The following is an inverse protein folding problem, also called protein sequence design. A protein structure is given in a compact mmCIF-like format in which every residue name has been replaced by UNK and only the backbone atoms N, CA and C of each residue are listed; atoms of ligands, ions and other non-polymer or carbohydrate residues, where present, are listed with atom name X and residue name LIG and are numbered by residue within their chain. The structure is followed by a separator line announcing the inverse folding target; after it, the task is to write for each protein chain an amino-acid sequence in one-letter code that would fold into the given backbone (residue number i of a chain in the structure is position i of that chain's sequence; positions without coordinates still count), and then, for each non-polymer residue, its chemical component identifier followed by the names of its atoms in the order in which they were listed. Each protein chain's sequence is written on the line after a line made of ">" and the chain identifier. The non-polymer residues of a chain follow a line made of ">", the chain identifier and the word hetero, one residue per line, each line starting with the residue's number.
data_IF_396120745850
#
_entry.id   IF_396120745850
#
_cell.length_a   1.000
_cell.length_b   1.000
_cell.length_c   1.000
_cell.angle_alpha   90.00
_cell.angle_beta   90.00
_cell.angle_gamma   90.00
#
_symmetry.space_group_name_H-M   'P 1'
#
loop_
_entity.id
_entity.type
_entity.pdbx_description
1 polymer ?
#
# COMPACT_ATOMS: atom_id res chain seq x y z
N UNK A 1 17.91 39.06 -12.98
CA UNK A 1 17.56 37.54 -13.77
C UNK A 1 17.91 36.54 -13.76
N UNK A 2 19.40 36.37 -13.24
CA UNK A 2 19.85 35.16 -12.69
C UNK A 2 19.76 34.97 -11.58
N UNK A 3 19.04 35.61 -10.50
CA UNK A 3 18.74 34.84 -9.21
C UNK A 3 17.79 34.19 -9.26
N UNK A 4 16.54 34.68 -10.00
CA UNK A 4 15.51 33.73 -10.33
C UNK A 4 15.44 32.54 -11.25
N UNK A 5 16.16 32.00 -11.65
CA UNK A 5 16.44 30.96 -12.44
C UNK A 5 16.63 29.80 -11.67
N UNK A 6 18.13 30.56 -10.65
CA UNK A 6 18.77 29.54 -9.66
C UNK A 6 17.56 29.37 -8.16
N UNK A 7 16.33 29.89 -8.24
CA UNK A 7 15.07 29.76 -6.99
C UNK A 7 14.50 28.21 -7.64
N UNK A 8 14.03 28.89 -8.92
CA UNK A 8 13.15 27.99 -9.56
C UNK A 8 13.76 26.62 -9.83
N UNK A 9 15.05 26.26 -9.66
CA UNK A 9 15.79 25.16 -10.30
C UNK A 9 16.05 24.55 -9.01
N UNK A 10 16.09 25.12 -7.86
CA UNK A 10 16.01 24.32 -6.49
C UNK A 10 14.55 24.01 -5.92
N UNK A 11 14.00 24.88 -6.42
CA UNK A 11 12.03 24.54 -6.11
C UNK A 11 12.02 23.24 -7.32
N UNK A 12 12.01 23.11 -8.37
CA UNK A 12 11.83 22.01 -8.78
C UNK A 12 13.10 20.47 -8.32
N UNK A 13 13.83 20.86 -7.99
CA UNK A 13 14.78 19.89 -7.13
C UNK A 13 14.31 19.03 -6.08
N UNK A 14 13.37 19.65 -5.00
CA UNK A 14 12.85 19.56 -3.97
C UNK A 14 11.64 18.69 -4.13
N UNK A 15 11.24 18.71 -5.03
CA UNK A 15 9.23 17.92 -5.73
C UNK A 15 10.11 16.78 -6.28
N UNK A 16 11.21 16.25 -6.80
CA UNK A 16 11.37 15.40 -7.25
C UNK A 16 12.24 14.66 -5.93
N UNK A 17 12.77 14.73 -4.65
CA UNK A 17 12.83 14.38 -3.68
C UNK A 17 11.90 13.67 -2.79
N UNK A 18 10.71 12.99 -3.37
CA UNK A 18 9.13 12.48 -2.84
C UNK A 18 9.22 11.25 -2.15
N UNK A 19 10.61 11.01 -1.98
CA UNK A 19 11.31 9.07 -1.34
C UNK A 19 10.22 9.34 0.03
N UNK A 20 9.03 9.21 0.14
CA UNK A 20 8.38 8.41 1.55
C UNK A 20 8.60 7.49 1.70
N UNK A 21 9.67 6.86 2.53
CA UNK A 21 9.72 5.67 3.33
C UNK A 21 8.27 5.14 4.23
N UNK A 22 7.84 4.29 3.16
CA UNK A 22 6.47 3.32 4.01
C UNK A 22 7.05 3.28 5.84
N UNK A 23 6.20 4.36 6.46
CA UNK A 23 6.13 3.83 7.88
C UNK A 23 5.23 3.44 8.02
N UNK A 24 5.00 2.57 9.32
CA UNK A 24 3.67 1.44 9.29
C UNK A 24 4.08 -0.41 9.57
N UNK A 25 3.17 -0.93 9.98
CA UNK A 25 3.03 -2.32 10.04
C UNK A 25 2.15 -3.25 8.53
N UNK A 26 2.16 -3.73 8.37
CA UNK A 26 1.31 -4.75 7.22
C UNK A 26 -0.74 -4.30 7.94
N UNK A 27 -0.50 -4.98 9.31
CA UNK A 27 -1.60 -4.50 9.89
C UNK A 27 -2.58 -3.26 10.15
N UNK A 28 -1.98 -2.26 9.70
CA UNK A 28 -2.34 -0.75 9.77
C UNK A 28 -3.13 -0.38 8.27
N UNK A 29 -2.23 -1.33 7.33
CA UNK A 29 -2.98 -0.89 5.86
C UNK A 29 -3.76 -1.71 5.39
N UNK A 30 -3.23 -3.25 5.80
CA UNK A 30 -4.16 -4.35 5.61
C UNK A 30 -5.73 -4.33 5.94
N UNK A 31 -6.36 -5.40 5.60
CA UNK A 31 -7.80 -5.52 6.07
C UNK A 31 -8.08 -7.03 5.64
N UNK A 32 -8.83 -7.72 6.15
CA UNK A 32 -9.21 -8.89 5.46
C UNK A 32 -10.02 -8.74 4.16
N UNK A 33 -9.72 -10.00 3.19
CA UNK A 33 -10.35 -9.99 2.27
C UNK A 33 -11.75 -11.10 1.98
N UNK A 34 -12.35 -10.54 1.97
CA UNK A 34 -14.23 -10.98 1.95
C UNK A 34 -14.74 -10.87 0.37
N UNK A 35 -14.76 -11.58 -0.63
CA UNK A 35 -14.96 -11.55 -1.85
C UNK A 35 -16.92 -12.10 -1.73
N UNK A 36 -17.78 -11.30 -2.26
CA UNK A 36 -19.43 -11.25 -2.38
C UNK A 36 -19.41 -12.41 -3.25
N UNK A 37 -20.55 -12.80 -2.72
CA UNK A 37 -20.86 -14.07 -3.58
C UNK A 37 -21.16 -14.00 -4.99
N UNK A 38 -21.22 -13.04 -5.23
CA UNK A 38 -21.11 -12.60 -7.07
C UNK A 38 -19.59 -12.21 -7.55
N UNK A 39 -18.80 -12.51 -7.05
CA UNK A 39 -17.30 -11.89 -7.24
C UNK A 39 -17.11 -12.88 -7.72
N UNK A 40 -16.46 -13.37 -9.10
CA UNK A 40 -15.96 -14.60 -9.80
C UNK A 40 -14.37 -14.29 -9.45
N UNK A 41 -13.34 -15.23 -8.90
CA UNK A 41 -12.30 -15.33 -8.67
C UNK A 41 -11.64 -16.60 -8.77
N UNK A 42 -10.44 -17.23 -9.54
CA UNK A 42 -10.04 -18.21 -9.66
C UNK A 42 -9.29 -19.17 -8.62
N UNK A 43 -8.94 -19.84 -8.63
CA UNK A 43 -9.26 -20.95 -7.52
C UNK A 43 -7.52 -20.22 -7.21
N UNK A 44 -6.33 -19.96 -8.02
CA UNK A 44 -5.21 -19.72 -6.98
C UNK A 44 -5.55 -18.31 -6.55
N UNK A 45 -6.48 -17.06 -7.43
CA UNK A 45 -6.60 -15.99 -6.16
C UNK A 45 -7.45 -16.37 -4.91
N UNK A 46 -8.07 -17.14 -5.01
CA UNK A 46 -9.21 -17.88 -3.87
C UNK A 46 -8.15 -18.71 -2.87
N UNK A 47 -6.91 -19.00 -3.37
CA UNK A 47 -6.16 -19.67 -2.61
C UNK A 47 -5.40 -18.30 -2.16
N UNK A 48 -4.69 -17.56 -2.39
CA UNK A 48 -4.23 -16.53 -1.89
C UNK A 48 -5.05 -15.84 -0.92
N UNK A 49 -6.23 -15.20 -1.53
CA UNK A 49 -6.89 -14.73 -0.59
C UNK A 49 -7.14 -15.19 0.74
N UNK A 50 -7.02 -16.77 1.02
CA UNK A 50 -7.22 -17.66 2.21
C UNK A 50 -5.94 -17.31 2.76
N UNK A 51 -4.73 -17.13 2.17
CA UNK A 51 -3.23 -16.87 2.67
C UNK A 51 -3.34 -15.63 3.58
N UNK A 52 -4.16 -14.93 2.53
CA UNK A 52 -3.48 -13.53 3.23
C UNK A 52 -4.54 -13.40 4.13
N UNK A 53 -5.89 -13.48 4.67
CA UNK A 53 -6.60 -13.70 5.58
C UNK A 53 -5.94 -14.13 7.06
N UNK A 54 -5.40 -15.90 6.85
CA UNK A 54 -4.85 -16.63 7.98
C UNK A 54 -3.56 -15.90 8.30
N UNK A 55 -2.74 -15.17 7.46
CA UNK A 55 -1.76 -14.27 7.99
C UNK A 55 -2.23 -13.39 8.48
N UNK A 56 -2.79 -12.20 8.50
CA UNK A 56 -3.77 -11.13 9.50
C UNK A 56 -4.36 -11.46 10.45
N UNK A 57 -5.11 -13.25 10.29
CA UNK A 57 -5.72 -13.75 11.81
C UNK A 57 -4.64 -14.04 12.89
N UNK A 58 -3.32 -14.39 12.03
CA UNK A 58 -2.32 -14.40 13.17
C UNK A 58 -1.69 -13.95 13.53
N UNK A 59 -1.37 -12.65 12.73
CA UNK A 59 -0.46 -11.00 13.18
C UNK A 59 -1.33 -10.11 12.97
N UNK A 60 -2.50 -9.88 12.52
CA UNK A 60 -3.28 -8.38 12.99
C UNK A 60 -4.40 -9.18 13.88
N UNK A 61 -4.56 -10.17 14.61
CA UNK A 61 -6.11 -9.88 14.73
C UNK A 61 -7.27 -10.10 14.05
N UNK A 62 -7.10 -10.33 12.77
CA UNK A 62 -8.71 -10.58 12.14
C UNK A 62 -9.07 -11.57 12.74
N UNK A 63 -10.48 -11.30 12.41
CA UNK A 63 -11.67 -12.35 12.78
C UNK A 63 -11.78 -12.63 11.27
N UNK A 64 -11.87 -14.46 11.11
CA UNK A 64 -12.57 -14.62 9.95
C UNK A 64 -14.15 -13.97 9.20
#
# INVERSE_FOLDING_TARGET
>A
MMWMRWVLLISMSSIASGCVTATGDFCDTARPLRPSMQDNVTVDTMAQIVAHNRFGAKHCGWTP
#
